data_IF_643272886015
#
_entry.id   IF_643272886015
#
_cell.length_a   1.000
_cell.length_b   1.000
_cell.length_c   1.000
_cell.angle_alpha   90.00
_cell.angle_beta   90.00
_cell.angle_gamma   90.00
#
_symmetry.space_group_name_H-M   'P 1'
#
loop_
_entity.id
_entity.type
_entity.pdbx_description
1 polymer ?
#
# COMPACT_ATOMS: atom_id res chain seq x y z
N UNK A 1 -4.66 -11.63 -17.36
CA UNK A 1 -5.41 -12.65 -18.45
C UNK A 1 -7.00 -12.22 -18.23
N UNK A 2 -7.35 -12.12 -16.85
CA UNK A 2 -9.12 -11.60 -16.40
C UNK A 2 -9.20 -10.31 -16.44
N UNK A 3 -7.96 -9.31 -16.61
CA UNK A 3 -8.84 -8.22 -16.33
C UNK A 3 -8.69 -7.60 -17.59
N UNK A 4 -7.69 -8.32 -18.95
CA UNK A 4 -8.30 -7.77 -20.03
C UNK A 4 -9.38 -8.24 -21.11
N UNK A 5 -9.86 -9.36 -20.66
CA UNK A 5 -11.19 -9.81 -21.14
C UNK A 5 -12.35 -9.40 -20.54
N UNK A 6 -12.34 -9.15 -19.17
CA UNK A 6 -13.57 -8.16 -18.82
C UNK A 6 -13.37 -6.57 -19.44
N UNK A 7 -12.69 -6.24 -19.64
CA UNK A 7 -12.86 -4.96 -20.32
C UNK A 7 -12.46 -4.91 -22.38
N UNK A 8 -12.87 -6.02 -22.84
CA UNK A 8 -13.13 -6.36 -24.62
C UNK A 8 -14.63 -6.56 -23.96
N UNK A 9 -15.58 -7.39 -23.06
CA UNK A 9 -16.49 -7.78 -22.93
C UNK A 9 -17.21 -6.50 -22.70
N UNK A 10 -16.77 -5.85 -21.55
CA UNK A 10 -17.45 -4.43 -21.65
C UNK A 10 -17.35 -3.71 -23.04
N UNK A 11 -16.57 -3.53 -23.79
CA UNK A 11 -16.72 -3.01 -24.60
C UNK A 11 -17.84 -3.40 -25.77
N UNK A 12 -17.65 -4.99 -25.77
CA UNK A 12 -19.23 -5.83 -26.58
C UNK A 12 -20.19 -5.17 -25.95
N UNK A 13 -20.55 -5.36 -24.50
CA UNK A 13 -21.59 -4.53 -23.90
C UNK A 13 -22.15 -3.46 -24.64
N UNK A 14 -20.88 -2.53 -24.48
CA UNK A 14 -21.57 -0.49 -24.80
C UNK A 14 -22.02 -0.89 -26.22
N UNK A 15 -21.03 -1.86 -27.40
CA UNK A 15 -21.53 -1.66 -28.51
C UNK A 15 -23.08 -2.10 -29.03
N UNK A 16 -23.22 -3.38 -27.70
CA UNK A 16 -24.94 -3.72 -28.26
C UNK A 16 -26.23 -3.20 -27.81
N UNK A 17 -25.41 -2.05 -26.52
CA UNK A 17 -26.26 -0.88 -25.84
C UNK A 17 -26.31 0.34 -27.02
N UNK A 18 -25.48 0.49 -28.24
CA UNK A 18 -25.44 1.53 -29.22
C UNK A 18 -25.78 0.51 -30.28
N UNK A 19 -26.58 -0.64 -30.63
CA UNK A 19 -27.25 -0.99 -31.87
C UNK A 19 -26.04 -1.30 -32.84
N UNK A 20 -25.03 -1.63 -32.29
CA UNK A 20 -23.82 -1.84 -33.21
C UNK A 20 -23.94 -3.06 -33.92
N UNK A 21 -24.05 -3.48 -35.38
CA UNK A 21 -24.07 -4.08 -36.17
C UNK A 21 -23.16 -5.75 -35.75
N UNK A 22 -23.05 -6.71 -35.35
CA UNK A 22 -22.08 -7.63 -34.96
C UNK A 22 -21.72 -7.57 -33.39
N UNK A 23 -22.13 -6.73 -32.48
CA UNK A 23 -22.01 -6.13 -31.62
C UNK A 23 -22.79 -7.60 -30.44
N UNK A 24 -21.90 -8.97 -30.26
CA UNK A 24 -22.33 -9.93 -29.31
C UNK A 24 -21.49 -10.19 -28.27
N UNK A 25 -21.75 -10.10 -26.86
CA UNK A 25 -20.94 -10.38 -26.02
C UNK A 25 -21.25 -11.58 -25.02
N UNK A 26 -22.35 -12.09 -25.70
CA UNK A 26 -22.62 -13.50 -25.41
C UNK A 26 -21.17 -14.45 -25.94
N UNK A 27 -20.56 -14.25 -26.95
CA UNK A 27 -19.06 -15.25 -26.94
C UNK A 27 -18.01 -15.40 -25.99
N UNK A 28 -18.24 -14.48 -25.06
CA UNK A 28 -17.36 -14.18 -24.04
C UNK A 28 -18.05 -15.69 -22.70
N UNK A 29 -19.03 -16.44 -23.31
CA UNK A 29 -19.50 -17.23 -22.34
C UNK A 29 -18.39 -18.25 -22.04
N UNK A 30 -18.22 -18.71 -23.22
CA UNK A 30 -17.06 -19.72 -23.44
C UNK A 30 -15.81 -19.74 -22.51
N UNK A 31 -15.74 -18.08 -21.66
CA UNK A 31 -14.71 -18.07 -21.05
C UNK A 31 -15.04 -17.10 -19.61
N UNK A 32 -16.22 -17.62 -19.36
CA UNK A 32 -16.59 -16.94 -18.15
C UNK A 32 -15.63 -17.28 -16.73
N UNK A 33 -15.75 -18.38 -16.61
CA UNK A 33 -14.40 -19.15 -15.47
C UNK A 33 -13.88 -18.20 -15.42
N UNK A 34 -12.78 -17.74 -16.85
CA UNK A 34 -11.40 -17.12 -16.44
C UNK A 34 -11.95 -15.37 -16.03
N UNK A 35 -12.72 -15.26 -16.41
CA UNK A 35 -14.01 -13.42 -15.96
C UNK A 35 -13.83 -13.62 -14.43
N UNK A 36 -14.07 -14.60 -13.54
CA UNK A 36 -14.43 -14.11 -12.45
C UNK A 36 -14.16 -13.43 -11.58
N UNK A 37 -14.64 -12.57 -10.31
CA UNK A 37 -13.81 -12.49 -9.85
C UNK A 37 -13.07 -12.79 -9.02
N UNK A 38 -11.90 -13.11 -8.70
CA UNK A 38 -11.05 -13.99 -7.82
C UNK A 38 -11.66 -13.25 -6.12
N UNK A 39 -12.16 -13.75 -5.05
CA UNK A 39 -12.80 -13.01 -3.76
C UNK A 39 -11.09 -13.10 -3.23
N UNK A 40 -11.35 -11.17 -3.40
CA UNK A 40 -10.25 -10.85 -2.61
C UNK A 40 -10.01 -11.13 -0.97
N UNK A 41 -9.19 -12.23 -0.17
CA UNK A 41 -8.66 -12.35 0.73
C UNK A 41 -7.79 -11.06 1.32
N UNK A 42 -8.89 -10.21 2.00
CA UNK A 42 -7.90 -9.80 3.33
C UNK A 42 -6.73 -10.11 3.31
N UNK A 43 -5.35 -9.20 3.06
CA UNK A 43 -4.38 -9.84 3.75
C UNK A 43 -3.94 -9.25 5.14
N UNK A 44 -5.00 -9.18 6.05
CA UNK A 44 -4.81 -8.65 7.51
C UNK A 44 -4.41 -9.62 8.62
N UNK A 45 -3.29 -8.91 9.00
CA UNK A 45 -1.97 -9.73 10.05
C UNK A 45 -2.77 -9.36 11.49
N UNK A 46 -2.81 -10.38 12.44
CA UNK A 46 -2.87 -9.75 13.66
C UNK A 46 -2.38 -8.84 14.10
N UNK A 47 -2.73 -8.42 15.32
CA UNK A 47 -1.72 -7.32 16.12
C UNK A 47 -0.46 -8.22 16.66
N UNK A 48 -0.96 -9.55 17.27
CA UNK A 48 0.23 -9.95 17.74
C UNK A 48 1.65 -10.17 16.74
N UNK A 49 0.97 -10.35 15.44
CA UNK A 49 2.25 -10.64 14.22
C UNK A 49 2.75 -9.11 13.96
N UNK A 50 1.90 -8.56 14.31
CA UNK A 50 2.78 -6.30 14.02
C UNK A 50 3.36 -6.63 15.31
N UNK A 51 3.33 -7.06 16.32
CA UNK A 51 4.46 -6.22 17.38
C UNK A 51 5.79 -7.75 17.29
N UNK A 52 5.49 -8.65 16.61
CA UNK A 52 6.47 -9.60 16.47
C UNK A 52 7.84 -9.01 15.40
N UNK A 53 6.34 -8.29 14.45
CA UNK A 53 7.63 -7.89 13.62
C UNK A 53 8.24 -6.56 13.46
N UNK A 54 8.11 -5.65 14.82
CA UNK A 54 8.45 -4.29 15.67
C UNK A 54 9.33 -4.80 16.58
N UNK A 55 9.49 -5.50 16.73
CA UNK A 55 10.40 -6.41 17.98
C UNK A 55 11.19 -7.02 17.21
N UNK A 56 11.45 -7.81 15.86
CA UNK A 56 12.40 -8.72 15.70
C UNK A 56 14.37 -7.68 15.88
N UNK A 57 14.40 -9.06 16.38
CA UNK A 57 16.10 -8.59 16.30
C UNK A 57 16.31 -7.47 15.45
N UNK A 58 17.15 -6.55 14.74
CA UNK A 58 17.10 -5.76 13.88
C UNK A 58 18.52 -6.07 13.32
N UNK A 59 19.30 -6.86 14.30
CA UNK A 59 20.75 -7.04 13.78
C UNK A 59 21.30 -8.50 12.65
N UNK A 60 19.82 -8.76 12.65
CA UNK A 60 19.84 -10.25 11.41
C UNK A 60 19.30 -8.98 10.24
N UNK A 61 19.31 -7.61 10.19
CA UNK A 61 18.65 -7.07 9.03
C UNK A 61 19.89 -5.82 8.32
N UNK A 62 19.99 -5.85 6.95
CA UNK A 62 20.78 -4.61 6.87
C UNK A 62 20.17 -3.49 6.76
N UNK A 63 20.87 -2.46 7.07
CA UNK A 63 20.16 -1.06 6.69
C UNK A 63 19.14 -0.71 5.68
N UNK A 64 19.39 -1.14 4.59
CA UNK A 64 18.36 -1.38 3.81
C UNK A 64 17.26 -2.00 3.92
N UNK A 65 17.56 -2.87 4.23
CA UNK A 65 16.57 -3.95 5.21
C UNK A 65 15.52 -3.02 6.51
N UNK A 66 16.54 -2.89 7.38
CA UNK A 66 15.65 -2.39 8.60
C UNK A 66 14.89 -0.75 7.41
N UNK A 67 15.64 -0.34 6.80
CA UNK A 67 14.94 1.06 5.72
C UNK A 67 13.25 0.68 5.81
N UNK A 68 13.54 -0.68 4.98
CA UNK A 68 12.80 -1.53 4.46
C UNK A 68 11.02 -1.67 5.63
N UNK A 69 11.24 -1.98 6.58
CA UNK A 69 10.57 -2.40 7.48
C UNK A 69 10.17 -1.47 8.22
N UNK A 70 10.88 -0.40 8.18
CA UNK A 70 10.57 1.07 8.77
C UNK A 70 9.34 2.03 7.96
N UNK A 71 9.50 1.89 6.79
CA UNK A 71 8.80 2.01 6.05
C UNK A 71 7.01 0.98 5.56
N UNK A 72 7.47 -0.07 6.20
CA UNK A 72 5.74 -0.93 6.43
C UNK A 72 5.13 -0.45 7.89
N UNK A 73 6.42 -0.34 8.94
CA UNK A 73 5.82 -0.16 9.99
C UNK A 73 5.31 1.06 10.48
N UNK A 74 5.71 2.60 9.64
CA UNK A 74 5.02 3.58 9.68
C UNK A 74 3.43 3.84 8.75
N UNK A 75 3.58 2.97 7.76
CA UNK A 75 2.39 2.85 6.65
C UNK A 75 1.60 2.41 7.85
N UNK A 76 1.76 1.71 8.60
CA UNK A 76 0.65 0.44 9.59
C UNK A 76 0.51 1.90 10.71
N UNK A 77 1.53 2.55 11.46
CA UNK A 77 1.24 3.17 12.62
C UNK A 77 0.43 4.83 11.92
N UNK A 78 0.60 5.32 10.64
CA UNK A 78 0.24 6.08 9.91
C UNK A 78 -0.97 5.82 9.46
N UNK A 79 -1.88 5.32 10.02
CA UNK A 79 -3.33 5.02 9.29
C UNK A 79 -3.99 4.02 8.49
N UNK A 80 -2.46 3.38 7.92
CA UNK A 80 -2.75 2.35 7.16
C UNK A 80 -2.77 3.22 5.61
N UNK A 81 -1.81 4.16 5.55
CA UNK A 81 -1.04 4.77 4.68
C UNK A 81 -0.90 4.02 3.34
N UNK A 82 -0.94 4.00 2.37
CA UNK A 82 -0.97 3.63 1.11
C UNK A 82 0.79 2.98 0.51
N UNK A 83 1.40 2.42 0.08
CA UNK A 83 3.00 3.02 -0.43
C UNK A 83 3.21 3.95 -1.08
N UNK A 84 2.49 4.11 -2.15
CA UNK A 84 2.54 5.94 -2.38
C UNK A 84 2.65 6.99 -2.37
N UNK A 85 1.96 6.94 -1.33
CA UNK A 85 1.46 8.13 -0.33
C UNK A 85 2.92 7.78 0.81
N UNK A 86 3.63 7.19 1.26
CA UNK A 86 4.51 6.99 1.71
C UNK A 86 5.84 7.27 1.66
N UNK A 87 5.93 7.26 0.46
CA UNK A 87 6.93 7.32 -0.69
C UNK A 87 7.12 8.84 -0.86
N UNK A 88 5.33 9.33 -1.25
CA UNK A 88 6.02 10.90 -1.22
C UNK A 88 5.69 11.63 -0.45
N UNK A 89 5.47 11.16 0.95
CA UNK A 89 5.63 12.00 1.92
C UNK A 89 6.58 12.93 1.89
N UNK A 90 6.12 14.28 2.19
CA UNK A 90 7.09 15.40 2.55
C UNK A 90 6.86 15.91 3.91
N UNK A 91 7.48 17.08 5.06
CA UNK A 91 7.36 17.35 5.86
C UNK A 91 6.42 18.69 5.83
N UNK A 92 6.06 19.37 4.38
CA UNK A 92 5.11 20.35 4.40
C UNK A 92 3.48 19.64 4.35
N UNK A 93 3.15 18.66 4.24
CA UNK A 93 2.10 17.71 4.76
C UNK A 93 2.17 17.45 5.93
N UNK A 94 2.77 17.47 6.94
CA UNK A 94 3.03 16.87 8.24
C UNK A 94 2.49 18.81 9.03
N UNK A 95 1.29 18.46 9.75
CA UNK A 95 0.84 19.93 10.57
C UNK A 95 0.73 19.37 12.13
N UNK A 96 1.39 19.80 13.00
CA UNK A 96 1.53 19.08 14.47
C UNK A 96 1.65 17.84 14.65
N UNK A 97 0.53 17.20 14.66
CA UNK A 97 0.65 15.32 14.92
C UNK A 97 -0.13 14.44 13.56
N UNK A 98 -0.43 15.50 12.54
CA UNK A 98 -1.26 15.00 11.40
C UNK A 98 -0.75 14.94 10.35
N UNK A 99 -0.85 14.09 9.46
CA UNK A 99 -0.61 14.22 7.63
C UNK A 99 -1.63 14.72 7.25
N UNK A 100 -1.59 15.85 6.59
CA UNK A 100 -2.45 16.24 5.23
C UNK A 100 -2.19 16.03 4.06
N UNK A 101 -2.60 15.52 3.61
CA UNK A 101 -2.04 15.02 1.77
C UNK A 101 -3.30 15.11 0.92
N UNK A 102 -2.92 15.16 -0.50
CA UNK A 102 -3.79 14.88 -1.08
C UNK A 102 -3.63 13.52 -1.92
N UNK A 103 -4.64 12.13 -1.83
CA UNK A 103 -4.17 11.02 -1.90
C UNK A 103 -4.18 10.50 -3.31
N UNK A 104 -3.11 10.15 -3.88
CA UNK A 104 -2.49 9.77 -5.34
C UNK A 104 -3.53 9.09 -6.17
N UNK A 105 -4.00 8.20 -5.51
CA UNK A 105 -4.96 6.87 -6.20
C UNK A 105 -6.68 7.07 -6.03
N UNK A 106 -6.63 8.57 -5.19
CA UNK A 106 -8.14 8.68 -5.40
C UNK A 106 -7.94 10.43 -4.74
N UNK A 107 -8.68 11.25 -5.66
CA UNK A 107 -8.38 12.85 -4.94
C UNK A 107 -9.70 12.69 -3.56
N UNK A 108 -8.77 12.44 -2.79
CA UNK A 108 -9.50 12.64 -0.86
C UNK A 108 -8.51 12.83 -0.42
N UNK A 109 -9.00 13.74 0.40
CA UNK A 109 -7.55 14.40 1.58
C UNK A 109 -7.43 13.12 2.53
N UNK A 110 -6.05 12.77 2.54
CA UNK A 110 -6.22 11.81 3.64
C UNK A 110 -5.65 12.72 5.41
N UNK A 111 -5.68 12.45 6.43
CA UNK A 111 -5.69 13.28 7.39
C UNK A 111 -5.33 12.28 8.58
N UNK A 112 -4.24 11.29 8.11
CA UNK A 112 -3.93 10.18 9.37
C UNK A 112 -3.05 10.57 10.53
N UNK A 113 -3.28 10.45 11.81
CA UNK A 113 -2.77 10.80 12.85
C UNK A 113 -1.38 10.49 13.60
N UNK A 114 -0.47 10.96 13.52
CA UNK A 114 0.49 10.43 13.49
C UNK A 114 1.31 10.15 15.06
N UNK A 115 1.02 8.74 15.53
CA UNK A 115 1.44 8.45 16.86
C UNK A 115 2.80 8.41 17.43
N UNK A 116 3.11 8.37 18.81
CA UNK A 116 4.70 7.95 19.07
C UNK A 116 5.38 7.30 17.87
N UNK A 117 4.91 5.98 17.67
CA UNK A 117 5.61 5.37 17.01
C UNK A 117 5.86 5.45 15.37
N UNK A 118 5.06 6.43 14.81
CA UNK A 118 5.35 6.62 13.69
C UNK A 118 5.76 7.90 13.49
N UNK A 119 6.03 8.88 14.83
CA UNK A 119 6.95 10.23 15.36
C UNK A 119 8.05 9.27 15.13
N UNK A 120 8.57 8.14 16.16
CA UNK A 120 10.13 8.28 16.01
C UNK A 120 10.77 7.59 14.82
N UNK A 121 10.15 6.58 13.89
CA UNK A 121 10.32 6.46 12.14
C UNK A 121 10.75 7.50 11.62
N UNK A 122 9.85 8.98 11.65
CA UNK A 122 10.24 9.87 11.22
C UNK A 122 11.61 10.43 11.85
N UNK A 123 11.79 10.82 12.58
CA UNK A 123 12.94 11.11 13.39
C UNK A 123 14.58 10.30 12.92
N UNK A 124 14.06 8.61 13.49
CA UNK A 124 15.24 8.18 12.81
C UNK A 124 15.75 8.11 11.22
N UNK A 125 14.89 8.86 10.29
CA UNK A 125 15.29 9.11 9.21
C UNK A 125 15.48 10.60 8.57
N UNK A 126 15.30 11.69 10.12
CA UNK A 126 15.39 13.00 9.46
C UNK A 126 16.87 13.54 8.84
N UNK A 127 16.52 14.31 7.67
CA UNK A 127 17.98 14.72 7.50
C UNK A 127 18.68 13.75 6.13
N UNK A 128 17.95 12.32 6.15
CA UNK A 128 18.59 11.90 5.10
C UNK A 128 17.92 11.30 3.65
N UNK A 129 16.65 12.18 3.66
CA UNK A 129 15.80 12.70 2.44
C UNK A 129 16.97 13.53 1.53
N UNK A 130 16.32 13.73 0.37
CA UNK A 130 16.43 14.93 -0.48
C UNK A 130 15.55 15.84 -0.39
N UNK A 131 15.56 17.23 -0.67
CA UNK A 131 14.75 18.16 -0.79
C UNK A 131 13.55 18.19 0.64
N UNK A 132 12.53 17.87 0.34
CA UNK A 132 11.18 18.43 2.09
C UNK A 132 10.71 16.77 2.22
N UNK A 133 11.30 15.86 1.70
CA UNK A 133 11.02 14.12 1.54
C UNK A 133 11.22 13.47 2.91
N UNK A 134 10.00 13.23 3.84
CA UNK A 134 10.52 12.76 4.96
C UNK A 134 11.18 11.81 4.92
N UNK A 135 10.90 10.21 3.82
CA UNK A 135 11.73 9.16 3.74
C UNK A 135 13.07 8.98 2.68
N UNK A 136 14.01 8.90 2.83
CA UNK A 136 14.97 8.59 1.33
C UNK A 136 14.77 7.59 0.74
N UNK A 137 13.41 7.75 0.11
CA UNK A 137 12.87 7.03 -1.33
C UNK A 137 13.47 7.17 -2.58
N UNK A 138 13.28 8.77 -2.95
CA UNK A 138 14.05 9.08 -4.22
C UNK A 138 15.10 10.00 -3.77
N UNK A 139 15.95 10.27 -4.84
CA UNK A 139 17.28 10.96 -5.16
C UNK A 139 17.30 11.51 -6.07
N UNK A 140 17.93 12.16 -6.85
CA UNK A 140 18.38 13.32 -7.87
C UNK A 140 18.57 12.89 -8.94
N UNK A 141 18.36 11.21 -8.87
CA UNK A 141 18.07 10.03 -10.49
C UNK A 141 16.33 10.33 -10.49
N UNK A 142 15.67 10.11 -10.06
CA UNK A 142 14.21 10.30 -9.70
C UNK A 142 13.72 11.82 -10.28
N UNK A 143 13.87 12.11 -11.56
CA UNK A 143 13.53 13.63 -12.27
C UNK A 143 12.13 13.61 -12.63
N UNK A 144 11.87 12.17 -13.33
CA UNK A 144 10.38 12.42 -14.04
C UNK A 144 9.41 11.20 -13.77
N UNK A 145 8.53 11.27 -13.50
CA UNK A 145 7.31 10.47 -12.85
C UNK A 145 7.20 9.35 -13.42
N UNK A 146 7.40 9.05 -14.66
CA UNK A 146 7.98 7.07 -15.03
C UNK A 146 9.38 6.68 -13.93
N UNK A 147 10.04 7.71 -13.62
CA UNK A 147 10.87 7.30 -12.78
C UNK A 147 10.89 6.97 -11.08
N UNK A 148 10.49 7.90 -11.08
CA UNK A 148 9.51 7.99 -9.22
C UNK A 148 8.67 6.60 -9.26
N UNK A 149 7.72 6.92 -10.31
CA UNK A 149 6.63 5.67 -10.31
C UNK A 149 7.83 3.89 -10.64
N UNK A 150 8.37 3.88 -11.22
CA UNK A 150 9.11 2.73 -11.04
C UNK A 150 10.53 2.53 -9.99
N UNK A 151 10.74 3.92 -9.64
CA UNK A 151 11.44 3.69 -8.01
C UNK A 151 10.37 3.09 -7.09
N UNK A 152 9.11 3.59 -6.62
CA UNK A 152 8.12 3.04 -5.44
C UNK A 152 7.90 1.91 -5.82
N UNK A 153 7.55 0.93 -7.45
CA UNK A 153 7.75 -0.47 -7.56
C UNK A 153 8.88 -1.61 -6.71
N UNK A 154 10.01 -0.73 -7.10
CA UNK A 154 11.49 -1.35 -6.95
C UNK A 154 11.52 -0.94 -5.21
N UNK A 155 10.84 -0.34 -4.34
CA UNK A 155 11.07 -0.06 -3.44
C UNK A 155 9.62 -1.60 -2.29
N UNK A 156 9.10 -1.16 -3.43
CA UNK A 156 7.76 -1.91 -2.91
C UNK A 156 8.47 -3.22 -2.95
N UNK A 157 8.56 -3.79 -3.69
CA UNK A 157 9.10 -5.42 -4.00
C UNK A 157 10.36 -5.31 -2.63
N UNK A 158 11.38 -4.66 -2.40
CA UNK A 158 12.29 -4.74 -1.37
C UNK A 158 11.63 -5.03 -0.41
N UNK A 159 10.51 -4.37 0.18
CA UNK A 159 9.60 -3.99 1.60
C UNK A 159 9.33 -5.57 1.69
N UNK A 160 8.67 -6.09 0.38
CA UNK A 160 8.24 -7.63 0.24
C UNK A 160 8.50 -8.60 0.24
N UNK A 161 9.88 -8.71 -0.19
CA UNK A 161 11.22 -9.19 -0.05
C UNK A 161 11.53 -9.36 1.85
N UNK A 162 12.13 -8.01 2.31
CA UNK A 162 12.41 -7.87 3.80
C UNK A 162 11.23 -8.36 4.38
N UNK A 163 10.04 -8.00 4.30
CA UNK A 163 8.69 -8.64 4.98
C UNK A 163 9.18 -10.35 5.35
N UNK A 164 9.36 -11.09 3.81
CA UNK A 164 9.62 -12.36 3.86
C UNK A 164 10.63 -12.94 5.02
N UNK A 165 11.64 -12.53 4.81
CA UNK A 165 12.57 -12.75 5.54
C UNK A 165 12.19 -12.10 6.99
N UNK A 166 11.88 -11.17 6.94
CA UNK A 166 11.34 -10.97 8.54
C UNK A 166 10.31 -12.27 9.22
N UNK A 167 9.45 -12.41 8.63
CA UNK A 167 8.31 -13.46 8.69
C UNK A 167 9.17 -14.69 8.76
N UNK A 168 10.33 -15.45 8.34
CA UNK A 168 11.02 -16.43 8.24
C UNK A 168 12.13 -16.52 9.62
N UNK A 169 12.64 -15.41 9.87
CA UNK A 169 13.10 -15.08 10.91
C UNK A 169 12.19 -15.46 12.55
N UNK A 170 10.98 -15.08 12.29
CA UNK A 170 10.05 -15.13 13.37
C UNK A 170 9.41 -16.32 13.53
N UNK A 171 8.94 -17.18 12.38
CA UNK A 171 8.09 -18.47 12.19
C UNK A 171 7.06 -17.88 12.12
N UNK A 172 6.63 -16.76 11.30
CA UNK A 172 5.42 -16.65 10.76
C UNK A 172 5.27 -16.91 9.51
N UNK A 173 3.97 -17.91 9.43
CA UNK A 173 3.62 -18.28 8.09
C UNK A 173 2.72 -17.68 6.89
N UNK A 174 2.47 -16.67 7.76
CA UNK A 174 1.77 -15.90 7.09
C UNK A 174 2.20 -14.87 5.78
N UNK A 175 1.51 -14.49 4.68
CA UNK A 175 2.20 -14.07 3.53
C UNK A 175 1.94 -12.72 3.93
N UNK A 176 2.97 -11.54 4.30
CA UNK A 176 2.82 -10.32 4.96
C UNK A 176 3.22 -9.43 3.69
N UNK A 177 2.84 -8.27 3.09
CA UNK A 177 3.17 -7.43 1.96
C UNK A 177 2.61 -6.17 2.20
N UNK A 178 3.25 -5.29 1.70
CA UNK A 178 3.37 -3.73 2.20
C UNK A 178 1.79 -3.16 2.01
N UNK A 179 1.15 -3.85 1.66
CA UNK A 179 -0.58 -3.60 1.55
C UNK A 179 -1.26 -4.26 2.89
N UNK A 180 -1.07 -5.33 3.53
CA UNK A 180 -0.90 -6.15 4.44
C UNK A 180 -1.24 -4.59 5.82
N UNK A 181 -0.21 -3.81 5.73
CA UNK A 181 -0.50 -2.58 6.91
C UNK A 181 -1.84 -2.02 6.74
N UNK A 182 -2.37 -1.74 5.49
CA UNK A 182 -3.56 -0.58 4.78
C UNK A 182 -5.04 -1.71 5.63
N UNK A 183 -4.60 -3.38 4.99
CA UNK A 183 -5.78 -4.07 5.39
C UNK A 183 -5.74 -4.58 6.95
N UNK A 184 -4.99 -4.41 7.79
CA UNK A 184 -4.70 -4.57 9.08
C UNK A 184 -5.19 -3.45 9.90
N UNK A 185 -4.67 -2.07 9.45
CA UNK A 185 -5.44 -0.65 10.07
C UNK A 185 -6.76 -0.82 10.02
N UNK A 186 -7.26 -1.33 8.60
CA UNK A 186 -8.81 -0.78 7.97
C UNK A 186 -9.38 -2.18 9.13
N UNK A 187 -9.18 -3.41 9.07
CA UNK A 187 -10.09 -4.22 9.77
C UNK A 187 -9.66 -3.86 11.63
N UNK A 188 -8.96 -3.36 12.17
CA UNK A 188 -8.34 -2.78 13.65
C UNK A 188 -9.63 -1.83 13.89
N UNK A 189 -9.84 -0.73 12.97
CA UNK A 189 -10.90 -0.13 13.00
C UNK A 189 -12.14 -0.45 13.00
N UNK A 190 -12.40 -1.13 11.93
CA UNK A 190 -13.65 -2.11 12.14
C UNK A 190 -14.20 -2.48 13.51
N UNK A 191 -13.34 -3.05 14.08
CA UNK A 191 -13.04 -4.11 14.75
C UNK A 191 -13.49 -2.94 15.88
N UNK A 192 -13.03 -1.77 15.88
CA UNK A 192 -12.98 -0.93 17.08
C UNK A 192 -14.58 -0.03 16.93
N UNK A 193 -15.44 -0.55 16.16
CA UNK A 193 -16.57 -0.19 15.87
C UNK A 193 -16.72 1.13 14.83
N UNK A 194 -15.62 1.63 14.20
CA UNK A 194 -15.49 2.34 12.91
C UNK A 194 -16.20 2.09 11.90
N UNK A 195 -16.84 2.63 11.16
CA UNK A 195 -17.76 2.49 9.44
C UNK A 195 -16.36 2.11 8.45
N UNK A 196 -16.41 0.94 7.78
CA UNK A 196 -14.91 1.13 7.12
C UNK A 196 -15.14 1.97 5.94
N UNK A 197 -16.12 2.47 5.94
CA UNK A 197 -15.93 3.99 5.12
C UNK A 197 -15.29 5.08 5.61
N UNK A 198 -16.12 5.33 6.87
CA UNK A 198 -15.18 6.20 8.07
C UNK A 198 -13.28 6.21 8.13
N UNK A 199 -13.28 4.61 7.88
CA UNK A 199 -11.88 4.60 8.17
C UNK A 199 -10.96 4.15 6.72
N UNK A 200 -11.77 4.34 5.58
CA UNK A 200 -11.09 4.76 4.07
C UNK A 200 -10.92 6.32 4.15
N UNK A 201 -11.97 7.24 4.90
CA UNK A 201 -12.19 8.61 4.57
C UNK A 201 -11.17 9.48 5.46
N UNK A 202 -10.64 8.79 6.94
CA UNK A 202 -9.56 9.43 7.64
C UNK A 202 -8.66 8.58 7.20
#
# INVERSE_FOLDING_TARGET
MNQKLRKLRAIANYAKGLNMHGADPEIFDCVEDKMKWHKFEPRTVSKRVIQLIENVDRSLLTPKEEFCLDLFLFSYYAGGMVNVDVCHLTYNMIQGNQVIYERMKFPKIGKPLLIEKSKQIIEKHEGQGIDNYVFPVFTKKHTTEAKMRNRVIQISNRVSKTLTKVCNILDIKENITWYSARDTFISRMVDAGCSPAVTAEK
#
